data_IF_881421495431
#
_entry.id   IF_881421495431
#
_cell.length_a   1.000
_cell.length_b   1.000
_cell.length_c   1.000
_cell.angle_alpha   90.00
_cell.angle_beta   90.00
_cell.angle_gamma   90.00
#
_symmetry.space_group_name_H-M   'P 1'
#
loop_
_entity.id
_entity.type
_entity.pdbx_description
1 polymer ?
#
# COMPACT_ATOMS: atom_id res chain seq x y z
N UNK A 1 21.24 5.29 -0.05
CA UNK A 1 19.88 5.48 0.12
C UNK A 1 18.93 5.82 -0.86
N UNK A 2 18.00 5.26 -1.30
CA UNK A 2 17.07 5.98 -2.31
C UNK A 2 15.60 6.71 -1.28
N UNK A 3 15.04 7.10 -2.55
CA UNK A 3 13.49 7.47 -1.89
C UNK A 3 13.10 6.24 -2.49
N UNK A 4 11.89 5.98 -1.28
CA UNK A 4 11.12 5.27 -1.14
C UNK A 4 9.92 5.50 -0.39
N UNK A 5 8.42 5.17 -1.10
CA UNK A 5 7.27 4.90 -1.24
C UNK A 5 6.85 3.73 -0.38
N UNK A 6 6.31 3.67 0.74
CA UNK A 6 6.07 2.19 1.35
C UNK A 6 4.24 2.41 1.72
N UNK A 7 3.35 1.69 0.78
CA UNK A 7 1.71 1.78 0.89
C UNK A 7 1.52 0.39 1.64
N UNK A 8 1.44 0.09 2.78
CA UNK A 8 0.87 -0.85 3.54
C UNK A 8 -0.78 -1.06 3.86
N UNK A 9 -1.95 -2.09 3.40
CA UNK A 9 -2.78 -2.61 4.31
C UNK A 9 -3.25 -2.71 6.34
N UNK A 10 -4.04 -1.86 6.53
CA UNK A 10 -3.99 -1.79 8.27
C UNK A 10 -4.76 -3.62 8.04
N UNK A 11 -5.58 -4.08 7.67
CA UNK A 11 -6.37 -5.70 7.94
C UNK A 11 -5.39 -6.32 6.81
N UNK A 12 -3.95 -6.51 6.54
CA UNK A 12 -3.51 -7.48 6.20
C UNK A 12 -3.20 -8.21 6.77
N UNK A 13 -3.73 -9.96 6.20
CA UNK A 13 -3.78 -11.29 7.23
C UNK A 13 -2.47 -11.83 6.72
N UNK A 14 -1.70 -11.74 5.32
CA UNK A 14 -0.56 -11.89 5.01
C UNK A 14 0.56 -11.44 5.49
N UNK A 15 0.86 -10.72 5.72
CA UNK A 15 1.94 -10.15 5.98
C UNK A 15 1.40 -8.55 7.01
N UNK A 16 1.77 -9.11 8.43
CA UNK A 16 1.60 -7.81 9.49
C UNK A 16 2.07 -6.16 8.89
N UNK A 17 1.67 -5.56 9.90
CA UNK A 17 1.93 -4.28 9.55
C UNK A 17 3.49 -3.92 9.93
N UNK A 18 3.85 -4.80 10.97
CA UNK A 18 5.06 -4.33 11.45
C UNK A 18 6.58 -4.77 10.42
N UNK A 19 6.30 -5.32 9.09
CA UNK A 19 6.81 -5.31 8.04
C UNK A 19 7.21 -3.97 7.84
N UNK A 20 6.32 -3.44 7.70
CA UNK A 20 6.19 -1.77 6.91
C UNK A 20 7.28 -0.91 7.90
N UNK A 21 6.72 -1.38 8.81
CA UNK A 21 7.67 -0.30 10.23
C UNK A 21 9.25 -0.56 9.94
N UNK A 22 9.19 -2.36 10.06
CA UNK A 22 10.63 -2.86 9.67
C UNK A 22 11.29 -1.56 8.57
N UNK A 23 10.79 -1.76 7.16
CA UNK A 23 10.84 -1.09 6.23
C UNK A 23 11.75 0.50 6.49
N UNK A 24 10.40 0.88 6.77
CA UNK A 24 10.59 2.56 7.31
C UNK A 24 12.08 3.13 8.36
N UNK A 25 11.88 1.83 9.22
CA UNK A 25 13.09 1.67 10.37
C UNK A 25 14.56 1.38 9.46
N UNK A 26 14.51 1.02 8.16
CA UNK A 26 16.18 0.65 7.56
C UNK A 26 15.84 1.83 6.65
N UNK A 27 14.86 2.78 6.36
CA UNK A 27 15.14 4.32 5.55
C UNK A 27 14.35 5.01 6.16
N UNK A 28 14.78 6.10 7.21
CA UNK A 28 14.09 6.69 8.12
C UNK A 28 13.49 7.96 6.94
N UNK A 29 14.05 7.97 5.92
CA UNK A 29 13.37 8.78 4.90
C UNK A 29 12.51 8.47 3.63
N UNK A 30 12.12 7.08 3.97
CA UNK A 30 11.06 6.68 3.28
C UNK A 30 9.78 7.43 3.55
N UNK A 31 8.70 6.90 2.78
CA UNK A 31 7.01 7.29 3.35
C UNK A 31 6.57 6.08 3.71
N UNK A 32 5.86 6.30 4.68
CA UNK A 32 4.68 5.62 5.22
C UNK A 32 3.30 5.39 4.99
N UNK A 33 2.66 5.21 4.24
CA UNK A 33 1.34 5.50 3.83
C UNK A 33 0.55 3.78 4.58
N UNK A 34 -0.68 3.95 5.45
CA UNK A 34 -1.29 3.34 5.68
C UNK A 34 -2.99 3.28 4.81
N UNK A 35 -3.51 2.34 4.47
CA UNK A 35 -4.71 1.80 3.77
C UNK A 35 -5.72 1.48 4.62
N UNK A 36 -6.31 2.28 5.56
CA UNK A 36 -7.46 1.50 7.19
C UNK A 36 -8.33 0.73 6.12
N UNK A 37 -8.39 -0.50 7.20
CA UNK A 37 -9.04 -1.55 6.55
C UNK A 37 -8.55 -2.69 5.73
N UNK A 38 -7.81 -2.07 5.14
CA UNK A 38 -7.20 -2.66 3.73
C UNK A 38 -6.96 -3.81 3.46
N UNK A 39 -7.00 -5.21 2.52
CA UNK A 39 -5.93 -5.97 2.87
C UNK A 39 -5.15 -6.28 2.29
N UNK A 40 -4.29 -7.80 2.46
CA UNK A 40 -3.41 -7.93 1.25
C UNK A 40 -3.06 -7.18 0.16
N UNK A 41 -4.47 -7.72 -1.11
CA UNK A 41 -4.27 -7.46 -2.27
C UNK A 41 -4.88 -5.82 -2.55
N UNK A 42 -5.43 -4.68 -1.58
CA UNK A 42 -6.12 -3.86 -1.66
C UNK A 42 -7.18 -4.18 -2.28
N UNK A 43 -8.06 -4.79 -1.54
CA UNK A 43 -9.31 -5.27 -2.53
C UNK A 43 -9.34 -5.73 -4.30
N UNK A 44 -8.35 -5.95 -4.62
CA UNK A 44 -7.97 -6.72 -6.04
C UNK A 44 -8.22 -8.23 -5.55
N UNK A 45 -8.86 -8.89 -6.38
CA UNK A 45 -9.10 -10.69 -6.77
C UNK A 45 -8.35 -10.93 -8.40
N UNK A 46 -8.63 -12.05 -8.36
CA UNK A 46 -8.44 -12.86 -9.57
C UNK A 46 -10.01 -13.87 -10.16
N UNK A 47 -10.35 -13.92 -10.87
CA UNK A 47 -10.51 -12.94 -11.97
C UNK A 47 -11.08 -11.85 -11.83
N UNK A 48 -10.17 -10.72 -12.39
CA UNK A 48 -10.86 -9.48 -12.66
C UNK A 48 -11.94 -9.14 -13.62
N UNK A 49 -13.33 -8.94 -12.63
CA UNK A 49 -14.30 -8.88 -13.76
C UNK A 49 -15.27 -7.24 -13.56
N UNK A 50 -14.62 -6.71 -13.06
CA UNK A 50 -14.95 -4.92 -12.68
C UNK A 50 -14.18 -4.29 -13.73
N UNK A 51 -14.81 -3.10 -14.30
CA UNK A 51 -14.48 -2.26 -15.03
C UNK A 51 -13.56 -1.05 -13.89
N UNK A 52 -13.58 -1.12 -12.50
CA UNK A 52 -12.91 -0.05 -11.81
C UNK A 52 -12.49 -0.59 -10.67
N UNK A 53 -11.17 0.21 -10.44
CA UNK A 53 -10.93 -0.19 -9.57
C UNK A 53 -11.19 -0.47 -8.16
N UNK A 54 -10.85 -1.63 -7.29
CA UNK A 54 -11.24 -1.72 -5.71
C UNK A 54 -11.04 0.25 -5.29
N UNK A 55 -11.95 0.14 -4.54
CA UNK A 55 -11.62 1.12 -3.62
C UNK A 55 -10.10 2.09 -2.82
N UNK A 56 -9.65 0.91 -2.06
CA UNK A 56 -8.55 0.56 -1.84
C UNK A 56 -7.29 0.94 -2.43
N UNK A 57 -7.18 -0.08 -4.01
CA UNK A 57 -6.27 0.17 -4.80
C UNK A 57 -6.81 1.20 -5.62
N UNK A 58 -7.62 2.23 -5.75
CA UNK A 58 -7.43 3.23 -6.47
C UNK A 58 -7.09 4.14 -5.45
N UNK A 59 -6.83 3.87 -4.11
CA UNK A 59 -6.42 4.98 -3.28
C UNK A 59 -4.62 4.87 -3.20
N UNK A 60 -4.43 3.63 -3.56
CA UNK A 60 -2.80 3.30 -3.53
C UNK A 60 -2.27 3.57 -4.92
N UNK A 61 -3.43 3.94 -6.18
CA UNK A 61 -2.25 4.19 -7.48
C UNK A 61 -2.23 5.90 -6.86
N UNK A 62 -3.28 6.35 -6.64
CA UNK A 62 -3.60 8.03 -6.43
C UNK A 62 -2.15 8.02 -5.55
N UNK A 63 -2.06 7.76 -4.27
CA UNK A 63 -0.96 8.11 -3.73
C UNK A 63 0.79 7.74 -4.19
N UNK A 64 0.58 6.79 -4.93
CA UNK A 64 1.87 6.27 -6.07
C UNK A 64 2.16 7.86 -7.07
N UNK A 65 0.92 8.04 -7.44
CA UNK A 65 0.78 9.17 -9.11
C UNK A 65 1.21 10.60 -8.03
N UNK A 66 1.13 10.89 -7.10
CA UNK A 66 1.13 11.90 -6.42
C UNK A 66 2.58 12.04 -5.78
N UNK A 67 3.23 10.80 -5.71
CA UNK A 67 4.59 10.58 -5.12
C UNK A 67 5.46 10.68 -6.43
N UNK A 68 5.23 10.17 -7.25
CA UNK A 68 6.21 10.23 -8.39
C UNK A 68 5.75 11.69 -9.48
N UNK A 69 4.82 12.52 -9.60
CA UNK A 69 4.62 13.49 -10.03
C UNK A 69 4.42 14.88 -9.06
#
# INVERSE_FOLDING_TARGET
NKPQLIIHGTADEAVGFSHAQRLKNWNAKAELHLIENANHVFGAKHPYADNHLPKDLGEVVKISLGWLY
#
